data_IF_150161551868
#
_entry.id   IF_150161551868
#
_cell.length_a   1.000
_cell.length_b   1.000
_cell.length_c   1.000
_cell.angle_alpha   90.00
_cell.angle_beta   90.00
_cell.angle_gamma   90.00
#
_symmetry.space_group_name_H-M   'P 1'
#
loop_
_entity.id
_entity.type
_entity.pdbx_description
1 polymer ?
#
# COMPACT_ATOMS: atom_id res chain seq x y z
N UNK A 1 -12.35 4.47 -10.58
CA UNK A 1 -12.59 5.44 -9.51
C UNK A 1 -13.01 3.99 -8.52
N UNK A 2 -11.92 3.79 -7.76
CA UNK A 2 -12.18 2.35 -6.49
C UNK A 2 -12.48 3.52 -4.78
N UNK A 3 -12.62 2.68 -4.54
CA UNK A 3 -12.58 2.61 -2.98
C UNK A 3 -11.91 2.08 -2.33
N UNK A 4 -11.25 3.25 -1.64
CA UNK A 4 -9.85 2.64 -0.80
C UNK A 4 -10.64 2.33 0.87
N UNK A 5 -10.25 1.02 0.77
CA UNK A 5 -10.61 0.40 2.41
C UNK A 5 -9.15 0.32 2.83
N UNK A 6 -9.05 1.03 4.28
CA UNK A 6 -7.79 0.97 5.07
C UNK A 6 -8.17 0.13 6.22
N UNK A 7 -7.16 -1.14 6.40
CA UNK A 7 -7.15 -2.24 6.92
C UNK A 7 -6.75 -1.40 8.67
N UNK A 8 -6.74 -2.05 10.01
CA UNK A 8 -7.14 -1.66 10.80
C UNK A 8 -5.46 -1.69 11.75
N UNK A 9 -4.58 -2.01 11.27
CA UNK A 9 -2.82 -1.83 11.49
C UNK A 9 -2.43 -0.85 10.76
N UNK A 10 -2.57 -0.44 9.39
CA UNK A 10 -2.37 0.38 8.58
C UNK A 10 -3.16 1.87 9.01
N UNK A 11 -4.10 1.84 9.48
CA UNK A 11 -4.77 2.93 9.88
C UNK A 11 -3.98 3.42 11.61
N UNK A 12 -3.55 2.56 12.09
CA UNK A 12 -2.72 2.57 13.56
C UNK A 12 -1.72 3.49 13.25
N UNK A 13 -0.85 2.53 12.12
CA UNK A 13 1.03 3.03 12.11
C UNK A 13 0.56 4.66 11.10
N UNK A 14 -0.33 4.88 10.41
CA UNK A 14 -0.43 5.96 10.02
C UNK A 14 -0.98 7.34 11.35
N UNK A 15 -1.84 6.77 12.32
CA UNK A 15 -1.85 7.50 13.54
C UNK A 15 -0.53 7.82 14.05
N UNK A 16 0.76 6.90 13.84
CA UNK A 16 1.81 7.38 14.61
C UNK A 16 3.08 8.11 14.09
N UNK A 17 2.32 8.34 12.83
CA UNK A 17 3.48 8.86 12.34
C UNK A 17 3.44 10.88 12.10
N UNK A 18 4.20 11.27 12.04
CA UNK A 18 4.62 12.58 11.89
C UNK A 18 3.07 13.42 10.90
N UNK A 19 2.79 14.58 11.17
CA UNK A 19 1.55 14.75 10.27
C UNK A 19 1.90 14.90 9.06
N UNK A 20 3.15 15.96 8.94
CA UNK A 20 3.62 15.88 6.90
C UNK A 20 4.01 14.71 6.74
N UNK A 21 3.96 13.49 6.81
CA UNK A 21 4.33 12.55 6.86
C UNK A 21 3.14 11.47 6.76
N UNK A 22 2.21 11.52 7.62
CA UNK A 22 0.95 11.04 7.21
C UNK A 22 0.28 11.34 6.04
N UNK A 23 0.30 12.64 5.90
CA UNK A 23 -0.18 13.84 4.97
C UNK A 23 0.09 13.06 3.71
N UNK A 24 1.52 12.92 2.52
CA UNK A 24 2.13 12.55 1.98
C UNK A 24 1.58 11.79 1.71
N UNK A 25 1.46 10.41 2.63
CA UNK A 25 1.26 8.85 2.64
C UNK A 25 -0.28 9.10 2.19
N UNK A 26 -0.98 9.67 2.90
CA UNK A 26 -2.61 9.45 2.48
C UNK A 26 -3.34 10.02 1.38
N UNK A 27 -1.97 11.16 0.72
CA UNK A 27 -2.55 11.55 -0.53
C UNK A 27 -2.29 10.62 -1.51
N UNK A 28 -0.87 10.15 -1.31
CA UNK A 28 -0.41 8.75 -2.32
C UNK A 28 -1.61 7.54 -2.59
N UNK A 29 -2.02 7.73 -1.71
CA UNK A 29 -3.10 6.26 -1.18
C UNK A 29 -4.59 6.65 -1.67
N UNK A 30 -4.99 8.19 -1.70
CA UNK A 30 -5.73 8.36 -2.69
C UNK A 30 -5.62 8.57 -4.26
N UNK A 31 -4.35 8.48 -4.58
CA UNK A 31 -4.26 8.58 -6.27
C UNK A 31 -4.25 7.16 -6.45
N UNK A 32 -4.30 5.66 -5.66
CA UNK A 32 -5.18 4.92 -6.12
C UNK A 32 -6.32 4.73 -6.50
N UNK A 33 -7.31 5.56 -5.89
CA UNK A 33 -9.12 5.40 -6.20
C UNK A 33 -9.17 5.86 -7.69
N UNK A 34 -8.09 6.52 -8.30
CA UNK A 34 -8.06 7.12 -9.85
C UNK A 34 -7.15 5.77 -10.66
N UNK A 35 -6.05 5.33 -10.14
CA UNK A 35 -5.32 4.42 -11.05
C UNK A 35 -4.56 3.86 -9.71
N UNK A 36 -5.23 2.43 -9.82
CA UNK A 36 -4.12 1.32 -8.80
C UNK A 36 -3.50 0.61 -9.20
N UNK A 37 -3.39 0.17 -10.72
CA UNK A 37 -3.20 -0.43 -11.09
C UNK A 37 -1.57 -0.62 -11.20
N UNK A 38 -0.45 -1.77 -11.27
CA UNK A 38 0.77 -1.82 -11.28
C UNK A 38 1.71 -0.41 -12.50
N UNK A 39 2.51 0.41 -12.61
CA UNK A 39 3.36 1.28 -13.14
C UNK A 39 3.86 2.04 -12.42
N UNK A 40 5.39 2.55 -12.70
CA UNK A 40 6.33 4.03 -11.94
C UNK A 40 6.72 3.00 -10.76
N UNK A 41 5.96 3.59 -9.65
CA UNK A 41 6.41 3.34 -8.53
C UNK A 41 5.39 2.25 -7.35
N UNK A 42 4.49 1.52 -8.77
CA UNK A 42 3.10 0.41 -8.34
C UNK A 42 3.69 -0.76 -8.70
N UNK A 43 4.09 -1.94 -8.11
CA UNK A 43 4.63 -3.31 -8.86
C UNK A 43 3.43 -4.36 -8.26
N UNK A 44 3.42 -4.82 -8.94
CA UNK A 44 2.48 -6.33 -8.90
C UNK A 44 3.50 -7.55 -8.03
N UNK A 45 3.27 -7.90 -7.09
CA UNK A 45 3.99 -8.61 -6.29
C UNK A 45 3.96 -10.50 -6.73
N UNK A 46 4.35 -11.51 -6.90
CA UNK A 46 4.72 -12.25 -7.39
C UNK A 46 4.58 -13.44 -6.64
N UNK A 47 2.95 -13.32 -6.02
CA UNK A 47 2.82 -14.40 -5.01
C UNK A 47 2.16 -15.41 -5.40
N UNK A 48 2.40 -16.80 -5.01
CA UNK A 48 1.61 -18.03 -5.85
C UNK A 48 0.44 -18.36 -5.80
N UNK A 49 -0.11 -17.72 -4.67
CA UNK A 49 -1.82 -17.78 -4.36
C UNK A 49 -2.27 -16.56 -4.45
N UNK A 50 -3.78 -16.42 -5.05
CA UNK A 50 -4.41 -15.06 -5.29
C UNK A 50 -5.11 -15.11 -3.33
N UNK A 51 -5.16 -14.06 -3.34
CA UNK A 51 -5.14 -12.39 -4.24
C UNK A 51 -3.66 -12.11 -4.71
N UNK A 52 -3.97 -11.25 -5.93
CA UNK A 52 -2.55 -10.68 -6.27
C UNK A 52 -2.54 -9.63 -5.02
N UNK A 53 -1.09 -9.51 -4.35
CA UNK A 53 -0.99 -8.52 -4.22
C UNK A 53 0.05 -7.53 -4.45
N UNK A 54 0.12 -5.91 -4.21
CA UNK A 54 0.55 -5.00 -5.19
C UNK A 54 1.42 -4.03 -4.37
N UNK A 55 2.60 -3.49 -4.53
CA UNK A 55 3.35 -2.41 -3.57
C UNK A 55 2.93 -1.36 -4.41
N UNK A 56 3.03 -0.23 -3.61
CA UNK A 56 3.31 1.32 -3.78
C UNK A 56 4.48 2.18 -3.08
N UNK A 57 5.72 1.87 -3.88
CA UNK A 57 6.82 3.31 -3.04
C UNK A 57 6.33 4.37 -3.09
N UNK A 58 6.76 4.61 -1.67
CA UNK A 58 6.25 6.25 -1.26
C UNK A 58 7.42 6.99 -1.04
N UNK A 59 8.00 7.82 -1.52
CA UNK A 59 9.40 8.86 -1.27
C UNK A 59 10.78 7.90 -0.63
N UNK A 60 10.78 6.73 -1.15
CA UNK A 60 11.97 5.86 -1.23
C UNK A 60 12.07 5.40 0.50
N UNK A 61 10.67 5.56 1.10
CA UNK A 61 11.05 5.43 2.94
C UNK A 61 9.77 4.97 3.26
N UNK A 62 8.82 4.36 2.43
CA UNK A 62 7.28 3.92 2.96
C UNK A 62 7.08 3.19 1.79
N UNK A 63 6.48 1.71 1.79
CA UNK A 63 6.22 0.65 1.13
C UNK A 63 4.44 0.46 1.73
N UNK A 64 3.66 0.81 0.66
CA UNK A 64 2.24 0.64 1.07
C UNK A 64 2.18 -0.99 0.19
N UNK A 65 1.44 -2.02 1.14
CA UNK A 65 1.09 -2.94 0.06
C UNK A 65 -0.47 -3.23 -0.11
N UNK A 66 -0.85 -3.24 -0.86
CA UNK A 66 -2.36 -3.23 -1.13
C UNK A 66 -2.69 -4.39 -2.00
N UNK A 67 -3.99 -4.47 -2.11
CA UNK A 67 -5.18 -5.85 -2.75
C UNK A 67 -5.83 -4.63 -3.72
N UNK A 68 -6.69 -5.40 -5.46
CA UNK A 68 -7.13 -4.92 -6.17
C UNK A 68 -7.98 -5.68 -6.04
N UNK A 69 -9.50 -5.49 -6.01
CA UNK A 69 -10.80 -6.18 -5.73
C UNK A 69 -11.42 -5.62 -6.58
N UNK A 70 -11.76 -6.17 -8.28
CA UNK A 70 -12.50 -5.93 -9.56
C UNK A 70 -13.92 -5.95 -9.10
N UNK A 71 -14.31 -6.96 -8.08
CA UNK A 71 -15.46 -7.00 -8.18
C UNK A 71 -16.83 -5.77 -7.43
N UNK A 72 -15.66 -5.40 -6.36
CA UNK A 72 -16.30 -4.29 -5.58
C UNK A 72 -15.63 -2.96 -6.14
N UNK A 73 -14.85 -2.87 -6.86
CA UNK A 73 -14.25 -1.74 -7.11
C UNK A 73 -13.44 -0.92 -6.28
N UNK A 74 -12.51 -1.37 -5.05
CA UNK A 74 -11.94 -1.66 -4.26
C UNK A 74 -10.43 -1.58 -4.46
N UNK A 75 -9.88 -0.71 -3.24
CA UNK A 75 -8.58 -0.84 -2.83
C UNK A 75 -8.48 -1.38 -1.55
N UNK A 76 -7.76 -2.22 -1.05
CA UNK A 76 -7.72 -2.38 0.30
C UNK A 76 -6.53 -2.37 0.48
N UNK A 77 -6.03 -1.50 1.42
CA UNK A 77 -4.56 -0.71 2.11
C UNK A 77 -4.49 -2.05 3.60
N UNK A 78 -3.77 -2.91 2.98
CA UNK A 78 -3.01 -4.21 3.74
C UNK A 78 -2.47 -3.99 5.37
N UNK A 79 -0.92 -2.81 4.78
CA UNK A 79 -0.06 -2.95 5.65
C UNK A 79 0.68 -1.74 5.02
N UNK A 80 1.19 -0.71 5.38
CA UNK A 80 1.84 0.46 5.17
C UNK A 80 3.55 0.09 6.23
N UNK A 81 4.32 -0.13 5.92
CA UNK A 81 5.82 -0.28 6.50
C UNK A 81 7.13 0.69 5.98
N UNK A 82 7.90 1.09 6.85
CA UNK A 82 8.94 1.67 6.40
C UNK A 82 9.77 0.43 5.38
N UNK A 83 10.96 1.43 4.41
CA UNK A 83 11.13 0.15 3.30
C UNK A 83 12.49 -0.42 4.46
N UNK A 84 13.00 -0.09 5.57
CA UNK A 84 13.88 -0.90 6.55
C UNK A 84 13.29 -2.25 6.75
N UNK A 85 11.37 -2.49 7.65
CA UNK A 85 10.68 -3.09 8.02
C UNK A 85 10.35 -4.05 6.51
N UNK A 86 10.51 -3.35 5.83
CA UNK A 86 9.95 -4.16 4.61
C UNK A 86 11.12 -5.45 3.85
N UNK A 87 12.75 -4.50 3.94
CA UNK A 87 13.46 -5.50 3.73
C UNK A 87 13.79 -6.53 4.42
N UNK A 88 13.55 -6.13 6.04
CA UNK A 88 13.46 -7.27 6.94
C UNK A 88 12.19 -8.30 6.66
N UNK A 89 10.93 -8.14 6.12
CA UNK A 89 9.96 -9.20 6.26
C UNK A 89 10.14 -9.95 4.74
N UNK A 90 11.04 -9.23 4.12
CA UNK A 90 10.87 -10.20 2.51
C UNK A 90 11.96 -10.91 2.50
N UNK A 91 13.21 -10.62 3.37
CA UNK A 91 14.39 -11.34 3.97
C UNK A 91 13.77 -12.70 4.73
N UNK A 92 12.83 -12.80 5.03
CA UNK A 92 12.25 -14.12 5.92
C UNK A 92 11.80 -14.93 5.00
N UNK A 93 11.61 -15.03 3.61
CA UNK A 93 11.00 -15.71 3.07
C UNK A 93 11.77 -16.65 1.63
#
# INVERSE_FOLDING_TARGET
MFTILIERKAREFLKGLPPKTRRIIVEKIQDLADDPFPGGNKEKLECPHPPAVYRLHISRSFTVFYIIEHEGSAVKIEKIVTIERAHKEYSRR
#
